data_IF_246884340524
#
_entry.id   IF_246884340524
#
_cell.length_a   1.000
_cell.length_b   1.000
_cell.length_c   1.000
_cell.angle_alpha   90.00
_cell.angle_beta   90.00
_cell.angle_gamma   90.00
#
_symmetry.space_group_name_H-M   'P 1'
#
loop_
_entity.id
_entity.type
_entity.pdbx_description
1 polymer ?
#
# COMPACT_ATOMS: atom_id res chain seq x y z
N UNK A 1 -3.13 30.41 9.64
CA UNK A 1 -3.35 29.30 10.48
C UNK A 1 -2.73 29.52 11.73
N UNK A 2 -3.25 29.78 12.66
CA UNK A 2 -2.64 29.26 14.13
C UNK A 2 -2.51 27.77 14.54
N UNK A 3 -1.13 27.85 14.91
CA UNK A 3 -0.38 26.07 15.36
C UNK A 3 -1.02 26.04 16.34
N UNK A 4 -1.58 24.97 16.54
CA UNK A 4 -2.33 24.19 18.23
C UNK A 4 -1.08 23.51 18.64
N UNK A 5 -0.65 23.05 19.78
CA UNK A 5 -0.63 21.34 20.26
C UNK A 5 -1.32 20.15 19.17
N UNK A 6 -0.41 19.29 19.31
CA UNK A 6 -0.67 17.93 19.06
C UNK A 6 -2.18 17.99 19.99
N UNK A 7 -3.17 17.34 19.12
CA UNK A 7 -4.46 17.07 19.49
C UNK A 7 -4.10 16.01 20.53
N UNK A 8 -3.66 14.62 20.60
CA UNK A 8 -2.94 13.60 21.15
C UNK A 8 -1.22 13.42 21.25
N UNK A 9 -0.50 12.87 22.31
CA UNK A 9 0.37 12.76 22.82
C UNK A 9 0.90 11.61 21.40
N UNK A 10 -0.07 10.92 21.51
CA UNK A 10 0.66 9.71 20.43
C UNK A 10 0.99 10.57 19.30
N UNK A 11 0.83 11.62 18.30
CA UNK A 11 1.30 11.99 17.27
C UNK A 11 2.67 12.82 17.39
N UNK A 12 3.22 12.58 18.95
CA UNK A 12 4.53 13.31 19.14
C UNK A 12 5.61 11.87 19.20
N UNK A 13 5.05 10.73 19.71
CA UNK A 13 5.28 9.54 20.10
C UNK A 13 5.38 8.81 18.31
N UNK A 14 4.55 8.95 17.77
CA UNK A 14 4.54 8.49 16.16
C UNK A 14 5.40 8.85 15.31
N UNK A 15 5.91 10.50 15.63
CA UNK A 15 7.33 10.66 15.04
C UNK A 15 8.24 10.44 15.50
N UNK A 16 7.97 10.20 16.75
CA UNK A 16 9.71 9.49 18.05
C UNK A 16 10.29 8.51 17.52
N UNK A 17 8.64 7.58 17.19
CA UNK A 17 9.60 6.07 16.62
C UNK A 17 9.78 6.24 15.34
N UNK A 18 9.21 6.46 14.22
CA UNK A 18 10.25 6.94 13.35
C UNK A 18 11.17 7.85 13.18
N UNK A 19 11.35 8.66 13.90
CA UNK A 19 13.10 8.87 14.25
C UNK A 19 13.21 9.94 12.80
N UNK A 20 12.26 10.66 12.56
CA UNK A 20 11.86 11.70 11.28
C UNK A 20 10.65 12.80 11.69
N UNK A 21 10.88 13.75 10.80
CA UNK A 21 9.24 14.83 11.16
C UNK A 21 8.99 15.11 9.58
N UNK A 22 8.27 15.49 9.34
CA UNK A 22 7.55 16.01 7.96
C UNK A 22 8.35 17.70 7.92
N UNK A 23 8.89 18.15 6.85
CA UNK A 23 9.33 19.57 6.67
C UNK A 23 9.02 20.67 7.22
N UNK A 24 9.54 21.65 7.46
CA UNK A 24 9.07 22.96 7.80
C UNK A 24 8.32 23.22 6.88
N UNK A 25 6.58 23.55 6.87
CA UNK A 25 5.46 23.90 6.77
C UNK A 25 5.28 22.87 5.86
N UNK A 26 5.45 21.48 5.67
CA UNK A 26 4.82 20.12 5.32
C UNK A 26 3.47 19.92 6.23
N UNK A 27 2.72 19.69 5.47
CA UNK A 27 1.12 18.97 5.79
C UNK A 27 1.41 17.47 5.45
N UNK A 28 0.78 16.63 6.38
CA UNK A 28 1.52 15.41 6.63
C UNK A 28 0.04 14.55 7.39
N UNK A 29 -0.24 13.22 6.63
CA UNK A 29 -1.07 12.61 7.17
C UNK A 29 -0.26 11.19 8.37
N UNK A 30 -1.19 11.04 9.55
CA UNK A 30 -1.21 10.06 10.48
C UNK A 30 -2.17 9.10 11.12
N UNK A 31 -1.83 8.05 10.43
CA UNK A 31 -3.07 7.01 10.99
C UNK A 31 -2.70 6.13 12.08
N UNK A 32 -3.17 6.41 13.29
CA UNK A 32 -2.87 6.10 14.64
C UNK A 32 -3.71 4.60 14.72
N UNK A 33 -4.59 4.68 13.76
CA UNK A 33 -5.36 3.17 14.15
C UNK A 33 -4.85 1.83 13.04
N UNK A 34 -4.49 2.66 11.75
CA UNK A 34 -3.43 1.37 11.20
C UNK A 34 -2.30 0.96 11.56
N UNK A 35 -1.69 0.49 12.82
CA UNK A 35 -0.09 0.25 13.02
C UNK A 35 -1.31 -0.45 14.42
N UNK A 36 -2.49 -0.12 15.13
CA UNK A 36 -3.17 -0.60 16.23
C UNK A 36 -3.91 -2.38 15.40
N UNK A 37 -4.64 -2.06 14.01
CA UNK A 37 -5.08 -2.74 13.27
C UNK A 37 -3.95 -4.05 12.91
N UNK A 38 -2.82 -3.64 12.73
CA UNK A 38 -1.98 -4.58 12.10
C UNK A 38 -1.13 -5.60 13.23
N UNK A 39 -1.09 -4.70 14.67
CA UNK A 39 -1.08 -5.56 16.04
C UNK A 39 -2.17 -6.54 16.35
N UNK A 40 -3.30 -6.18 15.58
CA UNK A 40 -4.38 -6.97 16.51
C UNK A 40 -4.47 -7.99 15.73
N UNK A 41 -4.10 -8.21 13.61
CA UNK A 41 -4.01 -9.09 12.73
C UNK A 41 -2.87 -9.80 13.57
N UNK A 42 -1.72 -9.59 13.46
CA UNK A 42 -0.88 -10.42 14.04
C UNK A 42 -0.86 -11.15 15.43
N UNK A 43 -1.77 -10.54 16.42
CA UNK A 43 -1.96 -11.23 17.58
C UNK A 43 -2.99 -12.42 16.99
N UNK A 44 -4.33 -12.27 16.66
CA UNK A 44 -5.22 -12.92 16.34
C UNK A 44 -4.37 -14.26 15.06
N UNK A 45 -3.54 -14.03 14.51
CA UNK A 45 -2.73 -14.90 13.34
C UNK A 45 -2.06 -15.81 14.46
N UNK A 46 -2.19 -17.33 14.44
CA UNK A 46 -1.45 -18.39 15.12
C UNK A 46 -0.27 -18.69 13.85
N UNK A 47 -0.73 -19.08 12.79
CA UNK A 47 0.14 -19.37 11.98
C UNK A 47 -0.52 -19.09 10.21
N UNK A 48 0.74 -18.39 9.54
CA UNK A 48 0.59 -18.36 8.62
C UNK A 48 0.85 -16.92 7.96
N UNK A 49 0.21 -16.14 7.14
CA UNK A 49 0.55 -14.77 6.46
C UNK A 49 -0.87 -13.52 6.54
N UNK A 50 0.09 -12.13 6.50
CA UNK A 50 -0.93 -11.31 6.25
C UNK A 50 -0.23 -10.36 5.20
N UNK A 51 -0.80 -10.28 4.18
CA UNK A 51 -0.83 -9.90 2.87
C UNK A 51 -1.61 -8.18 2.82
N UNK A 52 -0.64 -7.11 2.80
CA UNK A 52 -1.32 -5.89 2.65
C UNK A 52 -0.96 -5.16 1.25
N UNK A 53 -2.00 -4.95 0.43
CA UNK A 53 -1.78 -3.98 -0.67
C UNK A 53 -2.62 -2.73 -0.46
N UNK A 54 -2.03 -1.64 -0.76
CA UNK A 54 -2.47 -0.14 -0.59
C UNK A 54 -1.62 0.76 -0.96
N UNK A 55 -1.78 1.81 -1.54
CA UNK A 55 -0.97 3.20 -1.75
C UNK A 55 -0.41 3.34 -0.28
N UNK A 56 0.72 3.84 -0.77
CA UNK A 56 1.45 4.05 0.34
C UNK A 56 3.30 3.95 0.33
N UNK A 57 3.60 4.34 0.76
CA UNK A 57 5.10 4.74 1.01
C UNK A 57 6.36 4.79 2.58
N UNK A 58 7.12 4.33 2.33
CA UNK A 58 8.49 3.98 3.77
C UNK A 58 8.13 5.38 3.87
N UNK A 59 8.21 6.03 5.52
CA UNK A 59 8.22 6.72 6.48
C UNK A 59 9.21 8.15 5.42
N UNK A 60 10.31 7.71 5.28
CA UNK A 60 11.06 8.74 4.46
C UNK A 60 10.67 9.40 3.19
N UNK A 61 10.00 8.46 2.50
CA UNK A 61 8.94 8.84 1.33
C UNK A 61 8.03 9.87 1.37
N UNK A 62 7.30 9.49 2.33
CA UNK A 62 5.87 9.92 2.66
C UNK A 62 5.91 10.71 3.22
N UNK A 63 7.33 11.28 4.27
CA UNK A 63 7.33 12.52 4.70
C UNK A 63 8.34 13.37 4.75
N UNK A 64 9.23 13.16 3.11
CA UNK A 64 10.00 14.06 2.08
C UNK A 64 9.45 15.55 1.85
N UNK A 65 10.25 16.40 2.01
CA UNK A 65 10.20 17.93 2.11
C UNK A 65 9.14 18.09 0.32
N UNK A 66 9.18 17.48 -0.72
CA UNK A 66 8.67 17.57 -1.69
C UNK A 66 7.37 16.89 -1.32
N UNK A 67 6.95 16.18 -0.61
CA UNK A 67 5.17 16.10 -0.21
C UNK A 67 5.08 16.94 0.26
N UNK A 68 4.89 18.33 0.52
CA UNK A 68 4.52 19.65 1.55
C UNK A 68 2.87 19.28 1.58
N UNK A 69 2.13 19.13 0.84
CA UNK A 69 0.78 19.25 0.90
C UNK A 69 0.14 17.37 1.24
N UNK A 70 1.23 16.80 1.88
CA UNK A 70 0.82 15.42 1.86
C UNK A 70 -0.02 14.34 0.99
N UNK A 71 -1.06 13.80 1.70
CA UNK A 71 -1.43 12.81 0.55
C UNK A 71 -3.42 12.84 0.46
N UNK A 72 -3.42 13.63 1.93
CA UNK A 72 -4.99 13.66 1.60
C UNK A 72 -5.43 13.70 0.66
N UNK A 73 -6.37 12.73 0.03
CA UNK A 73 -7.22 13.03 -1.23
C UNK A 73 -8.92 12.37 -1.01
N UNK A 74 -9.51 13.27 -1.93
CA UNK A 74 -11.06 12.80 -1.78
C UNK A 74 -11.85 12.08 -2.76
N UNK A 75 -12.90 11.46 -3.30
CA UNK A 75 -13.49 10.70 -4.20
C UNK A 75 -14.80 11.18 -4.43
N UNK A 76 -15.53 11.94 -5.41
CA UNK A 76 -17.16 11.80 -5.75
C UNK A 76 -17.45 11.44 -7.06
N UNK A 77 -17.79 10.48 -6.73
CA UNK A 77 -18.11 9.99 -8.78
C UNK A 77 -16.69 9.96 -9.58
N UNK A 78 -15.53 8.78 -9.26
CA UNK A 78 -14.51 9.20 -9.80
C UNK A 78 -13.95 10.50 -9.96
N UNK A 79 -14.53 11.45 -8.99
CA UNK A 79 -13.62 12.86 -9.78
C UNK A 79 -12.97 13.30 -8.25
N UNK A 80 -11.85 13.01 -8.06
CA UNK A 80 -10.75 13.97 -6.68
C UNK A 80 -10.81 15.42 -6.82
N UNK A 81 -10.47 15.37 -5.03
CA UNK A 81 -10.64 16.48 -5.21
C UNK A 81 -9.65 16.48 -3.52
N UNK A 82 -9.19 17.55 -2.73
CA UNK A 82 -8.35 17.85 -2.05
C UNK A 82 -9.52 18.39 -0.57
N UNK A 83 -10.45 18.89 -0.48
CA UNK A 83 -11.82 19.83 -0.08
C UNK A 83 -11.63 18.39 1.03
N UNK A 84 -12.28 18.03 2.24
CA UNK A 84 -12.34 16.76 3.03
C UNK A 84 -14.33 17.93 3.45
N UNK A 85 -14.15 18.87 3.20
CA UNK A 85 -15.72 19.67 3.96
C UNK A 85 -16.48 19.73 2.37
N UNK A 86 -16.45 19.43 1.17
CA UNK A 86 -17.02 19.60 0.24
C UNK A 86 -18.37 19.26 0.08
N UNK A 87 -18.35 17.68 0.89
CA UNK A 87 -19.62 16.22 1.01
C UNK A 87 -19.46 15.32 1.72
N UNK A 88 -19.82 16.46 3.23
CA UNK A 88 -19.35 15.21 4.19
C UNK A 88 -20.87 14.05 4.08
N UNK A 89 -20.45 12.90 4.36
CA UNK A 89 -20.81 11.54 4.43
C UNK A 89 -21.07 10.94 3.17
N UNK A 90 -20.99 11.74 1.83
CA UNK A 90 -21.16 11.86 0.74
C UNK A 90 -19.75 11.35 -0.53
N UNK A 91 -18.57 11.21 -0.05
CA UNK A 91 -17.41 11.65 -0.40
C UNK A 91 -16.50 10.43 0.26
N UNK A 92 -15.67 9.39 -0.50
CA UNK A 92 -14.56 9.08 -0.29
C UNK A 92 -13.30 9.56 0.52
N UNK A 93 -12.99 9.06 1.30
CA UNK A 93 -11.42 10.39 2.33
C UNK A 93 -10.48 9.01 2.43
N UNK A 94 -9.67 9.56 1.77
CA UNK A 94 -8.02 8.64 1.91
C UNK A 94 -6.68 9.20 2.19
N UNK A 95 -5.97 8.14 2.66
CA UNK A 95 -4.39 8.97 2.32
C UNK A 95 -3.58 8.24 2.04
N UNK A 96 -2.45 7.99 1.80
CA UNK A 96 -1.35 7.28 1.47
C UNK A 96 -1.04 6.47 2.88
N UNK A 97 -0.86 5.03 2.53
CA UNK A 97 -0.26 4.25 4.51
C UNK A 97 1.47 4.70 4.16
N UNK A 98 1.50 4.41 5.72
CA UNK A 98 2.97 4.82 5.89
C UNK A 98 3.34 3.12 6.42
N UNK A 99 3.73 2.54 5.35
CA UNK A 99 4.78 1.23 5.08
C UNK A 99 5.59 0.77 6.30
N UNK A 100 6.13 1.83 6.89
CA UNK A 100 7.52 1.98 7.73
C UNK A 100 6.96 1.58 8.60
N UNK A 101 5.20 2.28 9.58
CA UNK A 101 5.09 1.97 10.94
C UNK A 101 4.24 1.01 11.02
N UNK A 102 3.10 0.38 9.85
CA UNK A 102 2.62 -0.87 9.69
C UNK A 102 3.25 -1.83 9.58
N UNK A 103 4.96 -1.86 8.63
CA UNK A 103 5.24 -2.86 9.00
C UNK A 103 6.03 -3.18 10.67
N UNK A 104 6.75 -2.59 11.16
CA UNK A 104 6.69 -2.43 12.65
C UNK A 104 5.95 -2.92 13.39
N UNK A 105 4.71 -2.25 13.53
CA UNK A 105 3.94 -2.45 13.97
C UNK A 105 3.84 -4.33 13.85
N UNK A 106 3.68 -4.63 12.50
CA UNK A 106 3.26 -6.21 12.36
C UNK A 106 4.48 -6.82 13.36
N UNK A 107 5.46 -5.82 12.87
CA UNK A 107 6.63 -7.13 13.82
C UNK A 107 6.67 -6.84 15.61
N UNK A 108 5.88 -5.80 15.97
CA UNK A 108 5.69 -6.28 17.63
C UNK A 108 4.54 -6.84 18.19
N UNK A 109 3.84 -7.68 17.01
CA UNK A 109 3.20 -8.58 17.19
C UNK A 109 3.27 -10.25 16.44
N UNK A 110 4.72 -10.35 16.29
CA UNK A 110 5.35 -11.49 16.18
C UNK A 110 5.49 -11.96 14.81
N UNK A 111 4.88 -10.69 13.92
CA UNK A 111 4.91 -11.16 12.15
C UNK A 111 6.19 -10.50 11.42
N UNK A 112 7.02 -11.88 11.64
CA UNK A 112 7.98 -11.85 9.98
C UNK A 112 7.81 -10.53 9.13
N UNK A 113 8.39 -9.77 8.56
CA UNK A 113 8.41 -9.36 7.07
C UNK A 113 9.59 -10.11 6.57
N UNK A 114 8.85 -10.39 5.38
CA UNK A 114 9.13 -11.10 4.00
C UNK A 114 10.00 -10.55 2.97
N UNK A 115 9.03 -9.36 2.97
CA UNK A 115 9.09 -8.62 1.89
C UNK A 115 7.83 -6.90 1.64
N UNK A 116 8.80 -6.15 1.24
CA UNK A 116 8.31 -5.27 0.52
C UNK A 116 8.25 -4.37 -0.70
N UNK A 117 6.90 -4.98 -1.73
CA UNK A 117 8.03 -4.65 -3.64
C UNK A 117 6.50 -4.05 -3.91
N UNK A 118 6.57 -3.43 -4.98
CA UNK A 118 5.44 -2.76 -5.65
C UNK A 118 4.78 -3.67 -6.48
N UNK A 119 3.22 -3.74 -6.36
CA UNK A 119 2.37 -4.72 -7.21
C UNK A 119 2.55 -4.85 -8.34
N UNK A 120 3.36 -4.27 -9.56
CA UNK A 120 3.66 -4.22 -10.73
C UNK A 120 4.88 -5.71 -10.74
N UNK A 121 5.89 -5.30 -9.85
CA UNK A 121 6.68 -6.31 -9.47
C UNK A 121 6.24 -7.70 -8.92
N UNK A 122 4.96 -7.66 -7.67
CA UNK A 122 4.78 -8.73 -7.51
C UNK A 122 3.94 -9.70 -8.13
N UNK A 123 3.16 -8.92 -9.26
CA UNK A 123 1.95 -9.88 -9.95
C UNK A 123 2.98 -10.22 -11.26
N UNK A 124 4.34 -9.56 -11.55
CA UNK A 124 5.37 -10.11 -12.66
C UNK A 124 5.89 -11.15 -12.46
N UNK A 125 6.39 -11.22 -11.22
CA UNK A 125 7.05 -12.62 -10.24
C UNK A 125 6.02 -13.61 -10.60
N UNK A 126 4.35 -13.23 -10.18
CA UNK A 126 3.50 -14.31 -10.32
C UNK A 126 3.58 -14.58 -11.57
N UNK A 127 4.03 -14.17 -12.36
CA UNK A 127 3.45 -14.53 -14.15
C UNK A 127 1.88 -13.85 -14.50
N UNK A 128 1.69 -13.08 -14.09
CA UNK A 128 0.28 -12.37 -15.23
C UNK A 128 0.66 -11.63 -16.50
N UNK A 129 1.85 -11.61 -16.83
CA UNK A 129 2.14 -11.64 -17.81
C UNK A 129 1.60 -13.07 -19.36
N UNK A 130 1.57 -14.22 -18.70
CA UNK A 130 0.97 -15.37 -19.13
C UNK A 130 -0.84 -15.10 -20.04
N UNK A 131 -1.37 -14.46 -18.74
CA UNK A 131 -2.75 -13.78 -19.28
C UNK A 131 -3.05 -12.65 -20.72
N UNK A 132 -1.50 -12.23 -20.93
CA UNK A 132 -1.03 -11.63 -22.13
C UNK A 132 -1.00 -12.44 -23.22
N UNK A 133 -1.06 -14.11 -23.37
CA UNK A 133 -0.61 -14.72 -23.99
C UNK A 133 -2.55 -14.80 -25.48
N UNK A 134 -2.13 -14.88 -26.39
CA UNK A 134 -3.16 -14.41 -27.85
C UNK A 134 -4.14 -15.90 -27.28
N UNK A 135 -5.11 -15.99 -27.59
CA UNK A 135 -5.83 -17.48 -27.39
C UNK A 135 -5.45 -18.21 -28.37
N UNK A 136 -5.91 -19.51 -28.41
CA UNK A 136 -5.39 -20.61 -28.71
C UNK A 136 -6.61 -20.66 -30.48
N UNK A 137 -6.37 -20.92 -31.35
CA UNK A 137 -7.15 -20.75 -32.45
C UNK A 137 -8.19 -22.32 -32.09
N UNK A 138 -9.84 -21.13 -32.59
CA UNK A 138 -11.03 -21.55 -31.76
C UNK A 138 -11.78 -21.08 -31.69
N UNK A 139 -12.92 -20.59 -31.15
CA UNK A 139 -13.88 -19.75 -31.19
C UNK A 139 -13.95 -19.63 -29.91
N UNK A 140 -12.74 -17.85 -30.02
CA UNK A 140 -12.62 -16.88 -29.27
C UNK A 140 -12.62 -15.82 -29.43
N UNK A 141 -13.40 -15.38 -27.79
CA UNK A 141 -14.14 -14.37 -27.51
C UNK A 141 -12.84 -13.16 -27.40
N UNK A 142 -13.16 -12.41 -28.58
CA UNK A 142 -12.36 -11.06 -28.85
C UNK A 142 -12.28 -10.08 -27.63
N UNK A 143 -13.31 -9.62 -26.98
CA UNK A 143 -13.62 -9.02 -26.44
C UNK A 143 -12.96 -9.30 -25.18
N UNK A 144 -13.23 -10.17 -24.52
CA UNK A 144 -12.70 -10.65 -23.34
C UNK A 144 -10.87 -10.87 -23.59
N UNK A 145 -11.01 -11.10 -24.41
CA UNK A 145 -9.04 -11.04 -24.68
C UNK A 145 -8.47 -9.98 -24.25
N UNK A 146 -9.55 -8.39 -24.86
CA UNK A 146 -8.62 -7.02 -25.43
C UNK A 146 -9.11 -6.69 -23.67
N UNK A 147 -10.16 -7.00 -22.81
CA UNK A 147 -10.46 -6.88 -21.47
C UNK A 147 -9.59 -7.20 -20.64
N UNK A 148 -9.48 -8.28 -20.57
CA UNK A 148 -8.19 -8.87 -20.61
C UNK A 148 -7.11 -8.43 -20.33
N UNK A 149 -6.50 -8.12 -21.52
CA UNK A 149 -5.24 -7.28 -21.55
C UNK A 149 -4.93 -6.11 -20.91
N UNK A 150 -6.33 -5.42 -21.53
CA UNK A 150 -6.12 -4.10 -20.68
C UNK A 150 -6.23 -3.66 -19.29
N UNK A 151 -6.86 -4.96 -18.72
CA UNK A 151 -6.49 -4.76 -17.34
C UNK A 151 -4.94 -5.57 -16.46
N UNK A 152 -5.07 -6.35 -17.03
CA UNK A 152 -3.09 -7.01 -16.92
C UNK A 152 -2.36 -5.70 -17.20
N UNK A 153 -2.43 -4.86 -18.34
CA UNK A 153 -1.47 -3.84 -18.36
C UNK A 153 -1.64 -2.59 -17.45
N UNK A 154 -2.97 -2.49 -16.77
CA UNK A 154 -3.50 -1.71 -15.89
C UNK A 154 -2.57 -2.01 -14.33
N UNK A 155 -2.87 -3.15 -14.30
CA UNK A 155 -2.92 -3.99 -12.74
C UNK A 155 -0.90 -3.73 -12.84
N UNK A 156 0.15 -3.89 -14.00
CA UNK A 156 1.06 -3.78 -13.82
C UNK A 156 1.84 -1.87 -14.35
N UNK A 157 1.25 -0.98 -14.97
CA UNK A 157 1.48 0.10 -14.85
C UNK A 157 2.10 1.18 -13.81
N UNK A 158 3.23 1.24 -13.56
CA UNK A 158 3.65 2.19 -12.06
C UNK A 158 3.18 3.29 -12.33
N UNK A 159 2.69 4.17 -13.25
CA UNK A 159 1.68 5.57 -13.24
C UNK A 159 0.43 4.46 -12.44
N UNK A 160 -0.13 3.80 -12.55
CA UNK A 160 -1.76 3.74 -12.03
C UNK A 160 -1.64 2.71 -11.51
N UNK A 161 -1.97 1.45 -11.25
CA UNK A 161 -1.83 0.62 -9.81
C UNK A 161 -0.85 -0.49 -9.62
N UNK A 162 0.58 -0.38 -10.81
CA UNK A 162 1.46 -1.08 -10.39
C UNK A 162 2.46 -0.29 -9.47
N UNK A 163 2.16 1.01 -9.07
CA UNK A 163 2.44 1.42 -7.70
C UNK A 163 2.00 0.86 -6.11
N UNK A 164 1.09 0.14 -6.40
CA UNK A 164 0.22 -0.47 -5.17
C UNK A 164 1.43 -0.66 -4.33
N UNK A 165 1.78 -0.65 -2.98
CA UNK A 165 2.95 -1.36 -2.47
C UNK A 165 2.16 -2.63 -1.75
N UNK A 166 3.44 -4.20 -1.67
CA UNK A 166 2.22 -5.07 -1.34
C UNK A 166 3.48 -5.67 -0.44
N UNK A 167 3.27 -5.74 0.65
CA UNK A 167 3.83 -5.55 2.32
C UNK A 167 3.40 -7.42 2.47
N UNK A 168 4.13 -7.67 2.60
CA UNK A 168 3.94 -9.11 3.12
C UNK A 168 4.81 -10.04 4.03
N UNK A 169 4.43 -10.01 5.39
CA UNK A 169 4.60 -10.63 6.74
C UNK A 169 3.91 -12.06 7.09
N UNK A 170 4.56 -12.74 8.17
CA UNK A 170 4.85 -13.95 8.26
C UNK A 170 4.26 -14.54 9.69
N UNK A 171 3.85 -15.71 9.95
CA UNK A 171 3.78 -15.88 11.21
C UNK A 171 3.81 -17.26 11.70
N UNK A 172 5.16 -17.82 12.27
CA UNK A 172 5.02 -19.65 12.50
C UNK A 172 5.30 -20.33 10.89
N UNK A 173 6.04 -19.94 9.79
CA UNK A 173 5.32 -20.71 8.96
C UNK A 173 7.51 -20.46 8.17
N UNK A 174 7.93 -21.51 8.50
CA UNK A 174 9.78 -21.49 8.52
C UNK A 174 10.00 -21.39 6.91
N UNK A 175 10.89 -20.77 6.61
CA UNK A 175 11.50 -20.47 5.21
C UNK A 175 10.22 -20.88 4.18
N UNK A 176 9.36 -19.67 4.03
CA UNK A 176 8.53 -19.67 3.17
C UNK A 176 8.94 -18.95 1.83
N UNK A 177 8.68 -20.83 0.54
CA UNK A 177 8.78 -20.49 -0.58
C UNK A 177 8.02 -19.46 -1.25
N UNK A 178 7.89 -17.82 -1.81
CA UNK A 178 6.96 -16.89 -2.29
C UNK A 178 7.53 -16.25 -3.48
N UNK A 179 6.87 -16.86 -4.62
CA UNK A 179 7.26 -16.89 -5.73
C UNK A 179 6.58 -15.17 -6.41
N UNK A 180 5.55 -14.33 -5.47
CA UNK A 180 5.60 -13.14 -5.45
C UNK A 180 6.82 -12.46 -4.85
N UNK A 181 7.36 -12.74 -4.16
CA UNK A 181 8.75 -11.77 -3.84
C UNK A 181 9.89 -11.92 -4.40
N UNK A 182 9.89 -13.38 -5.25
CA UNK A 182 11.20 -13.69 -5.67
C UNK A 182 11.28 -13.07 -7.34
N UNK A 183 12.59 -12.49 -7.17
CA UNK A 183 12.47 -11.53 -8.53
C UNK A 183 12.07 -12.13 -9.39
N UNK A 184 12.65 -11.73 -10.89
CA UNK A 184 12.24 -12.74 -11.99
C UNK A 184 13.28 -13.42 -12.15
N UNK A 185 13.30 -14.87 -12.16
CA UNK A 185 13.95 -15.94 -12.69
C UNK A 185 14.09 -16.13 -14.18
N UNK A 186 15.34 -15.95 -14.31
CA UNK A 186 15.84 -15.69 -15.68
C UNK A 186 15.91 -17.24 -16.40
N UNK A 187 14.78 -17.24 -17.00
CA UNK A 187 14.14 -18.91 -17.74
C UNK A 187 15.19 -19.05 -18.78
#
# INVERSE_FOLDING_TARGET
>A
DELHPPSTPELERYFGRLGLKPGEGCRAEVNLEAPEWMRNAGRSLRRGFVLTLDYGYEAEELYAPWRADGTLLCFYRHNPSADPYARLGRQDITSHVDFTTLRRAGEEAELQTLGLVSQSEFLTNLRIAEALAPPAEGNVNLEEYYARRRAVLELLDPAALGRIRVLLQTKAVEAPHLTGLEGPRNA
#
